data_IF_580407245314
#
_entry.id   IF_580407245314
#
_cell.length_a   1.000
_cell.length_b   1.000
_cell.length_c   1.000
_cell.angle_alpha   90.00
_cell.angle_beta   90.00
_cell.angle_gamma   90.00
#
_symmetry.space_group_name_H-M   'P 1'
#
loop_
_entity.id
_entity.type
_entity.pdbx_description
1 polymer ?
#
# COMPACT_ATOMS: atom_id res chain seq x y z
N UNK A 1 -4.14 -45.18 22.03
CA UNK A 1 -2.51 -44.34 21.53
C UNK A 1 -2.55 -44.58 19.86
N UNK A 2 -2.62 -44.05 19.14
CA UNK A 2 -1.33 -42.83 18.74
C UNK A 2 -2.09 -41.42 18.72
N UNK A 3 -1.22 -40.82 19.46
CA UNK A 3 -1.01 -39.29 19.07
C UNK A 3 -0.34 -38.27 18.08
N UNK A 4 -1.59 -38.02 16.92
CA UNK A 4 -0.78 -37.68 16.04
C UNK A 4 -0.97 -35.79 16.71
N UNK A 5 0.29 -35.51 16.37
CA UNK A 5 0.99 -34.41 16.84
C UNK A 5 0.38 -33.12 16.21
N UNK A 6 -0.18 -32.02 16.71
CA UNK A 6 -0.47 -31.21 16.74
C UNK A 6 0.89 -30.25 15.81
N UNK A 7 1.38 -30.19 14.39
CA UNK A 7 1.96 -29.64 14.41
C UNK A 7 1.90 -28.14 14.19
N UNK A 8 2.77 -26.84 14.73
CA UNK A 8 2.59 -25.81 14.68
C UNK A 8 2.61 -25.33 13.39
N UNK A 9 1.81 -24.98 12.13
CA UNK A 9 1.85 -24.09 11.02
C UNK A 9 2.72 -23.05 10.93
N UNK A 10 3.62 -23.12 10.29
CA UNK A 10 4.37 -21.87 9.90
C UNK A 10 3.65 -20.89 9.29
N UNK A 11 3.60 -19.95 9.68
CA UNK A 11 3.20 -18.34 8.66
C UNK A 11 3.23 -18.84 6.83
N UNK A 12 4.27 -19.08 6.40
CA UNK A 12 4.19 -19.56 5.05
C UNK A 12 2.95 -20.32 4.66
N UNK A 13 2.15 -21.19 5.37
CA UNK A 13 1.29 -22.07 4.75
C UNK A 13 -0.38 -21.18 4.49
N UNK A 14 -0.18 -20.50 5.21
CA UNK A 14 -1.62 -19.58 5.14
C UNK A 14 -1.34 -18.92 3.96
N UNK A 15 -0.35 -17.92 3.85
CA UNK A 15 -0.55 -17.75 2.48
C UNK A 15 -1.08 -17.69 1.28
N UNK A 16 -0.74 -19.56 1.23
CA UNK A 16 -0.88 -19.72 -0.10
C UNK A 16 -2.63 -20.44 -0.59
N UNK A 17 -3.32 -20.46 0.48
CA UNK A 17 -5.08 -20.36 0.71
C UNK A 17 -4.94 -19.31 0.34
N UNK A 18 -4.75 -18.28 0.54
CA UNK A 18 -5.58 -16.88 0.53
C UNK A 18 -5.33 -16.17 -0.44
N UNK A 19 -4.38 -15.90 -2.01
CA UNK A 19 -4.03 -15.68 -2.71
C UNK A 19 -3.67 -16.69 -4.26
N UNK A 20 -4.78 -16.38 -5.01
CA UNK A 20 -4.85 -17.39 -6.23
C UNK A 20 -3.36 -17.06 -6.97
N UNK A 21 -2.95 -18.26 -7.73
CA UNK A 21 -1.41 -18.38 -8.47
C UNK A 21 -1.23 -17.51 -9.61
N UNK A 22 -1.90 -16.51 -9.86
CA UNK A 22 -1.45 -15.10 -10.70
C UNK A 22 -1.17 -14.35 -9.33
N UNK A 23 -1.27 -14.04 -8.20
CA UNK A 23 -0.45 -13.37 -7.43
C UNK A 23 0.67 -13.48 -6.81
N UNK A 24 1.36 -15.02 -7.36
CA UNK A 24 2.50 -15.21 -7.60
C UNK A 24 3.26 -14.66 -8.53
N UNK A 25 4.14 -13.57 -8.13
CA UNK A 25 4.19 -12.86 -9.32
C UNK A 25 5.68 -13.72 -9.26
N UNK A 26 5.66 -13.53 -10.79
CA UNK A 26 7.18 -14.27 -11.94
C UNK A 26 7.85 -12.89 -11.14
N UNK A 27 9.62 -13.48 -10.61
CA UNK A 27 10.04 -12.57 -10.75
C UNK A 27 10.31 -11.27 -11.89
N UNK A 28 9.99 -10.31 -11.71
CA UNK A 28 10.36 -9.14 -12.67
C UNK A 28 11.38 -9.21 -12.88
N UNK A 29 12.15 -8.81 -14.06
CA UNK A 29 13.28 -9.06 -14.31
C UNK A 29 14.01 -7.54 -14.52
N UNK A 30 13.21 -5.96 -13.52
CA UNK A 30 13.68 -5.58 -13.17
C UNK A 30 12.89 -4.78 -12.02
N UNK A 31 14.05 -5.38 -10.65
CA UNK A 31 13.81 -5.55 -9.50
C UNK A 31 13.68 -3.50 -9.49
N UNK A 32 12.12 -2.94 -8.71
CA UNK A 32 12.50 -1.77 -8.24
C UNK A 32 13.49 -1.89 -6.89
N UNK A 33 14.25 -1.12 -7.44
CA UNK A 33 15.81 -0.88 -6.65
C UNK A 33 15.79 -0.48 -4.88
N UNK A 34 14.39 -1.15 -4.58
CA UNK A 34 14.44 -1.39 -2.91
C UNK A 34 15.74 -1.16 -1.77
N UNK A 35 16.54 -1.66 -2.90
CA UNK A 35 17.96 -1.82 -2.46
C UNK A 35 19.25 -0.45 -1.42
N UNK A 36 18.51 0.71 -1.94
CA UNK A 36 19.74 1.43 -0.96
C UNK A 36 18.97 2.92 -0.94
N UNK A 37 17.76 2.78 -0.34
CA UNK A 37 17.15 3.85 1.27
C UNK A 37 16.43 4.53 0.18
N UNK A 38 16.34 4.46 -1.26
CA UNK A 38 15.83 5.46 -1.77
C UNK A 38 14.23 4.23 -2.72
N UNK A 39 13.06 4.94 -2.18
CA UNK A 39 11.99 4.47 -2.96
C UNK A 39 11.35 4.94 -4.22
N UNK A 40 11.51 5.36 -4.97
CA UNK A 40 11.11 5.96 -6.48
C UNK A 40 9.71 6.24 -6.61
N UNK A 41 8.65 5.00 -6.30
CA UNK A 41 7.23 5.56 -6.29
C UNK A 41 6.97 6.55 -5.24
N UNK A 42 7.38 6.14 -3.95
CA UNK A 42 7.37 7.06 -2.86
C UNK A 42 7.87 8.56 -3.29
N UNK A 43 8.62 8.78 -3.69
CA UNK A 43 9.16 9.99 -4.47
C UNK A 43 8.15 10.51 -5.03
N UNK A 44 7.71 9.76 -6.41
CA UNK A 44 7.16 10.25 -7.35
C UNK A 44 5.70 10.75 -6.42
N UNK A 45 4.69 9.78 -5.84
CA UNK A 45 3.91 10.23 -5.10
C UNK A 45 3.84 11.34 -4.59
N UNK A 46 5.09 11.71 -3.57
CA UNK A 46 5.19 12.88 -3.22
C UNK A 46 5.11 14.46 -3.91
N UNK A 47 5.83 14.05 -4.88
CA UNK A 47 5.97 14.90 -5.96
C UNK A 47 4.85 15.19 -6.91
N UNK A 48 4.46 14.52 -7.12
CA UNK A 48 3.00 14.95 -7.69
C UNK A 48 1.71 15.03 -6.86
N UNK A 49 1.74 14.47 -6.03
CA UNK A 49 1.11 15.05 -4.71
C UNK A 49 1.13 17.04 -4.36
N UNK A 50 2.22 16.95 -4.50
CA UNK A 50 2.94 18.06 -4.15
C UNK A 50 2.29 19.67 -5.34
N UNK A 51 3.15 18.49 -6.68
CA UNK A 51 2.21 19.50 -7.84
C UNK A 51 0.89 19.79 -7.81
N UNK A 52 0.20 18.72 -7.61
CA UNK A 52 -1.63 18.79 -7.46
C UNK A 52 -2.02 19.63 -6.30
N UNK A 53 -1.55 19.78 -5.35
CA UNK A 53 -1.48 20.51 -4.20
C UNK A 53 -1.76 22.23 -4.55
N UNK A 54 -0.43 22.34 -5.42
CA UNK A 54 -0.20 24.04 -6.07
C UNK A 54 -1.16 24.13 -6.84
N UNK A 55 -1.40 23.10 -7.99
CA UNK A 55 -2.51 23.68 -8.59
C UNK A 55 -3.75 23.84 -8.77
N UNK A 56 -4.41 22.96 -7.40
CA UNK A 56 -6.00 22.87 -6.89
C UNK A 56 -5.51 23.12 -5.78
N UNK A 57 -5.95 24.40 -4.95
CA UNK A 57 -5.66 24.87 -3.83
C UNK A 57 -6.84 24.26 -3.04
N UNK A 58 -7.95 23.91 -3.39
CA UNK A 58 -9.38 23.56 -2.63
C UNK A 58 -8.70 21.69 -2.41
N UNK A 59 -7.88 21.19 -3.05
CA UNK A 59 -7.59 20.30 -2.72
C UNK A 59 -5.90 20.13 -1.85
N UNK A 60 -6.23 20.99 -1.50
CA UNK A 60 -4.58 20.85 -0.64
C UNK A 60 -4.55 20.48 0.38
N UNK A 61 -5.74 20.86 1.26
CA UNK A 61 -5.66 20.14 2.48
C UNK A 61 -5.56 19.15 2.17
N UNK A 62 -6.74 18.45 1.70
CA UNK A 62 -6.53 17.23 1.71
C UNK A 62 -5.31 15.95 1.31
N UNK A 63 -4.88 16.84 0.22
CA UNK A 63 -3.76 16.19 -0.43
C UNK A 63 -2.31 16.12 1.14
N UNK A 64 -2.14 17.52 1.40
CA UNK A 64 -1.43 17.54 2.65
C UNK A 64 -1.51 16.85 3.81
N UNK A 65 -3.13 16.51 4.16
CA UNK A 65 -3.29 15.26 4.71
C UNK A 65 -3.43 14.12 4.95
N UNK A 66 -3.57 13.60 3.39
CA UNK A 66 -3.46 11.90 3.25
C UNK A 66 -1.96 11.72 2.22
N UNK A 67 -1.07 12.62 2.05
CA UNK A 67 -0.01 12.13 1.58
C UNK A 67 1.05 13.21 2.11
N UNK A 68 1.15 14.59 1.75
CA UNK A 68 2.18 15.13 1.95
C UNK A 68 2.70 15.21 3.76
N UNK A 69 1.69 14.71 4.55
CA UNK A 69 2.21 14.41 6.05
C UNK A 69 2.79 13.40 6.18
N UNK A 70 2.69 12.18 5.40
CA UNK A 70 3.51 10.97 5.99
C UNK A 70 5.23 10.91 5.67
N UNK A 71 5.37 9.69 5.95
CA UNK A 71 7.28 9.99 5.92
C UNK A 71 7.49 8.58 5.00
N UNK A 72 6.20 7.92 4.91
CA UNK A 72 6.67 6.19 4.03
C UNK A 72 4.90 6.05 3.34
N UNK A 73 5.25 5.45 2.26
CA UNK A 73 3.60 5.13 1.24
C UNK A 73 2.48 4.12 2.13
N UNK A 74 3.47 3.24 2.79
CA UNK A 74 2.98 2.38 4.00
C UNK A 74 1.82 3.27 4.95
N UNK A 75 2.35 4.25 5.23
CA UNK A 75 1.14 5.22 6.25
C UNK A 75 0.37 5.98 5.57
N UNK A 76 0.84 6.27 4.52
CA UNK A 76 -0.38 7.05 3.21
C UNK A 76 -1.88 5.95 3.17
N UNK A 77 -1.10 5.04 2.96
CA UNK A 77 -1.83 3.68 2.19
C UNK A 77 -2.83 3.32 3.73
N UNK A 78 -2.33 3.36 4.80
CA UNK A 78 -2.85 2.97 5.86
C UNK A 78 -4.08 4.50 6.39
N UNK A 79 -3.95 5.14 6.08
CA UNK A 79 -4.35 6.49 6.05
C UNK A 79 -5.81 6.37 5.29
N UNK A 80 -5.37 6.54 3.85
CA UNK A 80 -6.45 6.21 2.73
C UNK A 80 -8.03 5.22 2.65
N UNK A 81 -6.88 3.99 3.34
CA UNK A 81 -8.03 3.16 3.89
C UNK A 81 -8.79 3.23 5.07
N UNK A 82 -7.97 3.23 5.95
CA UNK A 82 -8.72 3.39 7.20
C UNK A 82 -9.56 4.52 6.98
N UNK A 83 -9.36 5.48 6.45
CA UNK A 83 -10.24 6.87 6.37
C UNK A 83 -11.38 6.58 5.30
N UNK A 84 -11.64 5.78 4.26
CA UNK A 84 -12.58 4.64 3.84
C UNK A 84 -13.45 3.63 4.49
N UNK A 85 -13.00 2.89 5.42
CA UNK A 85 -13.15 2.02 6.43
C UNK A 85 -13.92 2.19 7.80
N UNK A 86 -13.75 3.33 8.03
CA UNK A 86 -13.86 4.19 9.48
C UNK A 86 -16.12 4.31 9.16
N UNK A 87 -16.06 3.69 10.66
CA UNK A 87 -17.33 3.78 10.99
C UNK A 87 -18.12 4.63 12.62
N UNK A 88 -19.00 4.76 12.96
CA UNK A 88 -19.35 5.15 14.18
C UNK A 88 -19.01 4.24 15.11
N UNK A 89 -18.83 2.76 14.98
CA UNK A 89 -18.00 1.89 15.68
C UNK A 89 -16.41 1.80 15.67
N UNK A 90 -15.97 2.45 14.79
CA UNK A 90 -14.33 1.99 14.36
C UNK A 90 -14.12 3.01 13.88
N UNK A 91 -13.36 4.19 14.77
CA UNK A 91 -12.64 5.26 14.17
C UNK A 91 -11.06 4.94 13.49
N UNK A 92 -11.30 5.95 12.32
CA UNK A 92 -10.01 5.82 11.44
C UNK A 92 -8.79 5.95 12.42
N UNK A 93 -8.08 6.37 13.19
CA UNK A 93 -7.29 6.59 13.93
C UNK A 93 -7.01 5.38 14.55
N UNK A 94 -7.89 4.62 14.84
CA UNK A 94 -7.83 2.71 15.50
C UNK A 94 -7.44 2.15 14.22
N UNK A 95 -7.92 2.08 13.11
CA UNK A 95 -7.73 1.47 11.82
C UNK A 95 -6.09 1.94 11.29
N UNK A 96 -6.07 3.55 11.36
CA UNK A 96 -4.76 3.80 10.39
C UNK A 96 -3.55 2.85 11.70
N UNK A 97 -3.83 2.96 13.23
CA UNK A 97 -2.78 2.34 13.84
C UNK A 97 -2.42 0.65 13.89
N UNK A 98 -3.50 -0.20 13.88
CA UNK A 98 -3.84 -1.31 13.49
C UNK A 98 -2.99 -1.12 11.81
N UNK A 99 -3.17 -0.97 10.60
CA UNK A 99 -2.96 -0.76 9.25
C UNK A 99 -1.56 -0.76 9.45
N UNK A 100 -1.21 0.44 9.87
CA UNK A 100 0.24 0.72 10.16
C UNK A 100 1.46 -0.26 10.59
N UNK A 101 0.92 -0.36 11.23
CA UNK A 101 1.35 -2.09 12.22
C UNK A 101 1.83 -2.96 11.20
N UNK A 102 0.85 -3.63 10.71
CA UNK A 102 0.92 -4.53 9.86
C UNK A 102 1.45 -4.41 8.66
N UNK A 103 1.63 -2.83 7.74
CA UNK A 103 1.96 -2.74 6.79
C UNK A 103 3.26 -2.72 6.89
N UNK A 104 4.17 -2.22 7.83
CA UNK A 104 5.20 -1.63 8.21
C UNK A 104 6.06 -2.78 8.75
N UNK A 105 5.67 -3.89 9.11
CA UNK A 105 6.16 -5.46 9.58
C UNK A 105 6.91 -6.21 8.71
N UNK A 106 5.82 -6.12 7.87
CA UNK A 106 6.10 -7.56 6.84
C UNK A 106 6.66 -6.86 5.32
N UNK A 107 7.44 -7.16 5.19
CA UNK A 107 8.42 -6.91 3.61
C UNK A 107 7.91 -7.49 2.47
N UNK A 108 7.07 -8.21 2.77
CA UNK A 108 5.96 -9.21 1.66
C UNK A 108 5.27 -7.54 1.16
N UNK A 109 4.22 -7.45 1.91
CA UNK A 109 3.42 -6.75 1.86
C UNK A 109 3.64 -5.51 1.33
N UNK A 110 4.81 -5.01 1.69
CA UNK A 110 5.55 -3.80 1.13
C UNK A 110 6.04 -3.81 -0.09
N UNK A 111 6.66 -4.82 -0.32
CA UNK A 111 6.94 -5.22 -2.09
C UNK A 111 5.38 -5.30 -3.10
N UNK A 112 4.66 -6.36 -2.40
CA UNK A 112 3.24 -6.07 -3.04
C UNK A 112 2.63 -5.04 -3.45
N UNK A 113 2.65 -4.08 -2.51
CA UNK A 113 1.96 -2.57 -2.41
C UNK A 113 2.38 -1.52 -3.93
N UNK A 114 3.97 -1.68 -3.92
CA UNK A 114 4.79 -0.95 -4.74
C UNK A 114 4.54 -1.81 -6.50
N UNK A 115 4.44 -3.07 -6.68
CA UNK A 115 4.09 -3.45 -7.59
C UNK A 115 2.59 -3.32 -8.10
N UNK A 116 1.23 -3.25 -7.19
CA UNK A 116 0.19 -2.89 -7.28
C UNK A 116 -0.31 -1.71 -8.03
N UNK A 117 0.64 -0.61 -6.98
CA UNK A 117 0.79 0.73 -7.45
C UNK A 117 1.59 0.78 -8.64
N UNK A 118 2.44 0.30 -9.15
CA UNK A 118 3.20 -0.10 -10.51
C UNK A 118 2.38 -0.56 -12.13
N UNK A 119 1.61 -1.64 -11.64
CA UNK A 119 0.48 -2.24 -12.33
C UNK A 119 -0.68 -0.88 -12.84
N UNK A 120 -0.95 -0.42 -11.75
CA UNK A 120 -2.13 0.18 -11.97
C UNK A 120 -1.60 1.41 -12.65
N UNK A 121 -0.40 1.80 -12.47
CA UNK A 121 0.16 2.79 -13.76
C UNK A 121 0.64 2.51 -14.80
N UNK A 122 0.66 1.09 -14.87
CA UNK A 122 1.18 0.71 -16.28
C UNK A 122 0.32 0.39 -17.38
N UNK A 123 -0.84 -0.24 -16.53
CA UNK A 123 -2.06 -0.77 -17.52
C UNK A 123 -3.00 -0.14 -17.73
N UNK A 124 -3.42 1.13 -17.00
CA UNK A 124 -4.61 1.96 -16.81
C UNK A 124 -4.13 2.88 -17.24
N UNK A 125 -4.78 2.97 -19.01
CA UNK A 125 -5.01 4.83 -19.45
C UNK A 125 -5.27 5.70 -18.70
N UNK A 126 -6.15 5.47 -18.07
CA UNK A 126 -6.86 6.84 -17.11
C UNK A 126 -6.16 6.80 -16.28
N UNK A 127 -5.12 6.32 -15.35
CA UNK A 127 -4.48 6.64 -14.17
C UNK A 127 -2.61 7.33 -14.97
N UNK A 128 -3.24 8.81 -14.43
CA UNK A 128 -2.31 9.67 -14.80
C UNK A 128 -0.90 9.85 -13.83
N UNK A 129 -1.57 9.48 -12.93
CA UNK A 129 -0.55 9.55 -11.83
C UNK A 129 -0.45 8.27 -10.59
N UNK A 130 0.96 8.09 -10.05
CA UNK A 130 1.29 7.13 -8.62
C UNK A 130 -0.36 7.52 -7.58
N UNK A 131 0.13 9.11 -7.62
CA UNK A 131 -0.95 9.47 -6.50
C UNK A 131 -2.11 9.40 -6.61
N UNK A 132 -2.96 9.33 -8.07
CA UNK A 132 -3.93 9.47 -8.18
C UNK A 132 -4.47 7.67 -8.13
N UNK A 133 -3.59 6.97 -8.36
CA UNK A 133 -3.90 5.71 -8.09
C UNK A 133 -4.25 5.17 -6.72
N UNK A 134 -3.38 5.74 -6.00
CA UNK A 134 -3.67 5.02 -4.35
C UNK A 134 -4.60 5.92 -3.95
N UNK A 135 -5.42 7.30 -3.99
CA UNK A 135 -6.15 8.43 -3.39
C UNK A 135 -7.43 7.89 -3.93
N UNK A 136 -7.79 6.84 -5.33
CA UNK A 136 -9.01 7.53 -5.96
C UNK A 136 -9.56 5.90 -6.41
N UNK A 137 -8.03 5.17 -6.57
CA UNK A 137 -8.56 3.53 -6.89
C UNK A 137 -9.55 2.92 -5.97
N UNK A 138 -10.37 1.95 -6.50
CA UNK A 138 -11.21 1.21 -5.24
C UNK A 138 -10.64 -0.94 -5.47
N UNK A 139 -9.46 -0.97 -6.53
CA UNK A 139 -9.85 -2.41 -6.95
C UNK A 139 -8.90 -2.98 -6.34
#
# INVERSE_FOLDING_TARGET
MVYEQCLPLTSTQLLEKVFPVYALALPDPNPLHILDGSDPIWEAIKAEAKLEAEKEPILSSFLYASVLAHECLEQVLAFVVANRLQSPTLLATQLVDIMCNVLMHDKAIKRSIRLDVQAFKDRDPACLSYCSAILYMKG
#
